data_IF_308262814858
#
_entry.id   IF_308262814858
#
_cell.length_a   1.000
_cell.length_b   1.000
_cell.length_c   1.000
_cell.angle_alpha   90.00
_cell.angle_beta   90.00
_cell.angle_gamma   90.00
#
_symmetry.space_group_name_H-M   'P 1'
#
loop_
_entity.id
_entity.type
_entity.pdbx_description
1 polymer ?
#
# COMPACT_ATOMS: atom_id res chain seq x y z
N UNK A 1 -13.66 -15.36 -11.83
CA UNK A 1 -13.43 -14.66 -11.06
C UNK A 1 -12.33 -14.68 -9.84
N UNK A 2 -11.36 -15.84 -9.90
CA UNK A 2 -10.27 -15.57 -8.95
C UNK A 2 -9.14 -15.07 -9.96
N UNK A 3 -9.03 -15.04 -11.11
CA UNK A 3 -8.50 -14.28 -11.83
C UNK A 3 -8.62 -12.67 -12.01
N UNK A 4 -9.30 -12.34 -11.85
CA UNK A 4 -10.28 -11.08 -11.47
C UNK A 4 -9.61 -10.37 -10.58
N UNK A 5 -9.94 -11.34 -9.08
CA UNK A 5 -9.27 -10.79 -8.10
C UNK A 5 -7.82 -10.92 -7.63
N UNK A 6 -7.14 -11.52 -8.51
CA UNK A 6 -5.58 -11.97 -8.30
C UNK A 6 -4.96 -10.48 -9.01
N UNK A 7 -5.39 -9.84 -10.01
CA UNK A 7 -5.33 -8.96 -11.09
C UNK A 7 -5.38 -7.36 -9.85
N UNK A 8 -6.51 -7.73 -9.35
CA UNK A 8 -6.95 -6.57 -8.56
C UNK A 8 -5.66 -6.40 -7.53
N UNK A 9 -5.33 -7.65 -6.49
CA UNK A 9 -4.18 -7.48 -5.76
C UNK A 9 -2.88 -7.25 -5.97
N UNK A 10 -2.62 -7.57 -7.77
CA UNK A 10 -1.39 -7.15 -8.01
C UNK A 10 -1.18 -6.00 -8.03
N UNK A 11 -2.51 -5.18 -8.72
CA UNK A 11 -2.53 -3.48 -8.80
C UNK A 11 -2.62 -2.72 -7.32
N UNK A 12 -3.17 -3.32 -6.16
CA UNK A 12 -2.81 -3.35 -4.92
C UNK A 12 -1.59 -3.11 -5.00
N UNK A 13 -0.65 -4.13 -5.36
CA UNK A 13 0.51 -4.36 -4.35
C UNK A 13 1.81 -3.22 -5.12
N UNK A 14 1.43 -3.31 -6.28
CA UNK A 14 1.96 -1.97 -7.09
C UNK A 14 1.88 -1.03 -6.74
N UNK A 15 0.30 0.12 -6.16
CA UNK A 15 0.18 0.92 -5.75
C UNK A 15 0.96 1.02 -4.61
N UNK A 16 0.78 0.33 -3.13
CA UNK A 16 1.30 0.34 -2.37
C UNK A 16 2.39 0.66 -2.03
N UNK A 17 3.27 -0.38 -3.06
CA UNK A 17 4.52 -0.21 -3.44
C UNK A 17 5.33 1.52 -3.94
N UNK A 18 4.26 1.81 -4.68
CA UNK A 18 4.56 2.98 -5.25
C UNK A 18 4.35 4.14 -4.18
N UNK A 19 3.62 3.89 -3.39
CA UNK A 19 3.47 5.27 -2.08
C UNK A 19 3.97 4.78 -1.09
N UNK A 20 4.71 3.47 -0.66
CA UNK A 20 5.69 3.59 -0.06
C UNK A 20 6.97 4.46 -0.42
N UNK A 21 7.49 3.95 -1.28
CA UNK A 21 8.61 4.57 -2.20
C UNK A 21 8.72 6.43 -2.27
N UNK A 22 7.47 6.61 -2.24
CA UNK A 22 6.66 8.21 -2.68
C UNK A 22 7.16 8.69 -1.19
N UNK A 23 6.65 8.01 -0.22
CA UNK A 23 6.68 8.64 1.40
C UNK A 23 8.55 8.42 1.74
N UNK A 24 9.32 8.18 1.13
CA UNK A 24 11.01 8.02 1.34
C UNK A 24 11.32 8.75 0.79
N UNK A 25 10.88 9.39 -1.47
CA UNK A 25 11.13 10.53 -1.43
C UNK A 25 10.94 11.69 0.01
N UNK A 26 9.45 12.00 -0.06
CA UNK A 26 9.05 13.07 0.93
C UNK A 26 10.10 13.34 2.15
N UNK A 27 10.39 12.38 3.11
CA UNK A 27 11.12 11.60 3.64
C UNK A 27 12.30 12.09 3.90
N UNK A 28 13.10 12.07 2.72
CA UNK A 28 14.49 12.07 2.07
C UNK A 28 14.40 13.84 1.27
N UNK A 29 13.62 14.75 2.02
CA UNK A 29 13.31 16.09 1.45
C UNK A 29 13.00 16.43 -0.17
N UNK A 30 13.23 15.34 -0.77
CA UNK A 30 12.06 15.94 -2.21
C UNK A 30 10.62 15.86 -2.18
N UNK A 31 10.36 17.09 -2.20
CA UNK A 31 9.06 17.89 -1.80
C UNK A 31 9.01 19.19 -3.24
N UNK A 32 8.75 17.93 -4.40
CA UNK A 32 8.02 19.03 -4.69
C UNK A 32 6.36 18.49 -5.65
N UNK A 33 5.52 19.48 -5.95
CA UNK A 33 4.34 19.60 -6.06
C UNK A 33 3.94 18.27 -6.67
N UNK A 34 4.74 17.53 -7.22
CA UNK A 34 3.94 16.40 -8.03
C UNK A 34 3.97 15.21 -7.34
N UNK A 35 5.37 15.33 -6.58
CA UNK A 35 5.39 13.71 -5.62
C UNK A 35 4.15 13.96 -5.02
N UNK A 36 3.87 15.10 -3.87
CA UNK A 36 3.20 15.32 -2.89
C UNK A 36 1.44 14.98 -3.42
N UNK A 37 1.54 15.45 -4.39
CA UNK A 37 0.40 15.30 -5.34
C UNK A 37 -0.19 13.53 -5.46
N UNK A 38 1.19 12.94 -6.15
CA UNK A 38 0.71 11.50 -6.30
C UNK A 38 0.86 10.93 -5.30
N UNK A 39 1.32 10.85 -4.25
CA UNK A 39 1.78 10.51 -2.60
C UNK A 39 -0.09 10.46 -2.28
N UNK A 40 -0.25 11.81 -2.25
CA UNK A 40 -2.00 11.99 -1.51
C UNK A 40 -2.74 10.98 -2.47
N UNK A 41 -2.82 11.48 -3.84
CA UNK A 41 -3.86 10.44 -4.70
C UNK A 41 -3.83 9.11 -4.66
N UNK A 42 -2.65 8.30 -4.52
CA UNK A 42 -2.54 7.13 -4.40
C UNK A 42 -2.94 6.42 -3.10
N UNK A 43 -2.49 7.39 -1.77
CA UNK A 43 -2.73 7.13 -0.38
C UNK A 43 -4.66 7.33 -0.57
N UNK A 44 -4.98 8.23 -1.27
CA UNK A 44 -6.47 7.97 -1.00
C UNK A 44 -7.52 6.97 -1.16
N UNK A 45 -6.91 6.36 -2.66
CA UNK A 45 -7.30 5.16 -2.97
C UNK A 45 -6.76 3.96 -2.30
N UNK A 46 -6.10 3.73 -1.32
CA UNK A 46 -5.23 3.16 -0.68
C UNK A 46 -6.00 3.13 0.78
N UNK A 47 -6.34 4.40 1.21
CA UNK A 47 -7.38 4.39 2.45
C UNK A 47 -8.19 3.47 3.02
N UNK A 48 -8.61 2.64 2.63
CA UNK A 48 -9.95 2.20 2.95
C UNK A 48 -9.19 0.62 3.50
N UNK A 49 -8.32 0.35 2.39
CA UNK A 49 -6.94 -0.75 3.15
C UNK A 49 -6.28 -0.45 4.53
N UNK A 50 -5.81 0.97 4.56
CA UNK A 50 -4.82 1.25 5.12
C UNK A 50 -5.40 1.97 6.46
N UNK A 51 -6.60 2.24 6.54
CA UNK A 51 -7.21 2.52 7.36
C UNK A 51 -7.27 1.49 8.68
N UNK A 52 -7.66 0.26 8.12
CA UNK A 52 -8.06 -0.77 9.12
C UNK A 52 -7.18 -1.40 10.02
N UNK A 53 -5.83 -1.15 9.35
CA UNK A 53 -4.42 -1.56 9.36
C UNK A 53 -3.83 -0.53 10.61
N UNK A 54 -3.51 0.79 10.20
CA UNK A 54 -3.57 1.44 10.96
C UNK A 54 -3.69 2.25 12.62
N UNK A 55 -4.89 1.51 12.66
CA UNK A 55 -5.73 0.95 13.70
C UNK A 55 -4.36 -0.16 15.08
N UNK A 56 -4.50 -0.72 13.92
CA UNK A 56 -3.76 -2.27 15.32
C UNK A 56 -2.08 -1.48 14.98
N UNK A 57 -1.58 -0.86 13.83
CA UNK A 57 0.21 -0.71 13.71
C UNK A 57 0.22 0.32 14.65
N UNK A 58 1.34 0.73 15.46
CA UNK A 58 1.88 1.49 15.92
C UNK A 58 2.63 2.78 15.10
N UNK A 59 2.25 3.83 14.98
CA UNK A 59 3.16 5.16 13.85
C UNK A 59 4.94 4.64 14.33
N UNK A 60 5.85 3.75 13.67
CA UNK A 60 7.35 4.74 14.43
C UNK A 60 7.53 5.59 13.60
N UNK A 61 7.48 6.70 14.71
CA UNK A 61 7.84 7.79 14.68
C UNK A 61 7.69 8.59 12.83
N UNK A 62 8.13 8.91 11.90
CA UNK A 62 7.89 9.38 10.74
C UNK A 62 7.61 8.46 9.78
N UNK A 63 7.96 7.42 10.08
CA UNK A 63 7.82 6.10 8.91
C UNK A 63 6.55 5.49 9.18
N UNK A 64 6.25 5.53 8.43
CA UNK A 64 4.58 4.63 8.25
C UNK A 64 4.96 3.27 8.00
N UNK A 65 4.73 2.12 8.90
CA UNK A 65 4.79 0.56 8.51
C UNK A 65 3.44 -0.13 8.07
N UNK A 66 2.58 0.62 8.00
CA UNK A 66 1.36 0.40 7.09
C UNK A 66 1.65 -0.49 5.92
N UNK A 67 2.32 0.22 4.75
CA UNK A 67 2.46 -0.14 3.78
C UNK A 67 3.29 -1.52 3.99
N UNK A 68 3.97 -2.13 4.62
CA UNK A 68 5.06 -3.21 5.13
C UNK A 68 3.87 -4.39 5.12
N UNK A 69 3.17 -3.98 6.01
CA UNK A 69 2.04 -5.17 6.55
C UNK A 69 0.83 -5.06 5.25
N UNK A 70 0.84 -4.26 4.65
CA UNK A 70 -0.30 -4.10 3.75
C UNK A 70 -0.04 -5.21 2.45
N UNK A 71 1.57 -4.98 2.31
CA UNK A 71 2.09 -5.86 1.08
C UNK A 71 1.70 -7.84 1.31
N UNK A 72 2.46 -7.61 2.68
CA UNK A 72 2.20 -9.03 3.58
C UNK A 72 0.73 -9.38 3.40
N UNK A 73 -0.46 -8.88 3.50
CA UNK A 73 -1.49 -9.30 4.02
C UNK A 73 -1.70 -9.84 2.44
N UNK A 74 -1.40 -8.58 1.59
CA UNK A 74 -2.26 -9.05 0.11
C UNK A 74 -1.44 -10.04 -0.46
N UNK A 75 -0.05 -10.18 -0.05
CA UNK A 75 0.61 -11.49 -0.63
C UNK A 75 0.28 -12.66 -0.03
N UNK A 76 -0.37 -12.98 1.57
CA UNK A 76 -1.29 -13.60 2.09
C UNK A 76 -2.36 -14.15 0.99
N UNK A 77 -2.92 -13.19 0.93
CA UNK A 77 -4.69 -13.04 0.66
C UNK A 77 -4.42 -13.94 -1.05
N UNK A 78 -3.28 -13.13 -2.13
CA UNK A 78 -2.83 -13.96 -3.46
C UNK A 78 -2.97 -15.14 -3.14
N UNK A 79 -2.21 -15.57 -2.36
CA UNK A 79 -1.46 -16.92 -2.23
C UNK A 79 -2.86 -17.85 -1.93
N UNK A 80 -3.70 -17.27 -0.63
CA UNK A 80 -5.04 -18.15 -0.27
C UNK A 80 -5.73 -18.34 -1.77
N UNK A 81 -6.29 -17.49 -2.67
CA UNK A 81 -6.79 -17.09 -3.42
C UNK A 81 -6.39 -18.41 -4.59
N UNK A 82 -5.36 -18.36 -4.75
CA UNK A 82 -4.33 -18.75 -5.91
C UNK A 82 -4.40 -20.47 -5.91
N UNK A 83 -4.62 -20.52 -4.03
CA UNK A 83 -4.41 -22.08 -3.82
C UNK A 83 -6.06 -22.30 -4.16
N UNK A 84 -7.52 -21.82 -4.10
CA UNK A 84 -8.51 -22.61 -4.51
C UNK A 84 -8.34 -22.97 -5.95
N UNK A 85 -9.20 -23.84 -6.52
CA UNK A 85 -9.44 -24.55 -7.34
C UNK A 85 -10.21 -24.04 -8.61
#
# INVERSE_FOLDING_TARGET
>A
MKELALAIIQVLLLAILAHALLSWLIVAGVRNDVVVRLYQSIGTVLDPLYRPLRRVIPMAGMLDLTPLVAIIVLIILQRAIASLG
#
